data_IF_861074983809
#
_entry.id   IF_861074983809
#
_cell.length_a   1.000
_cell.length_b   1.000
_cell.length_c   1.000
_cell.angle_alpha   90.00
_cell.angle_beta   90.00
_cell.angle_gamma   90.00
#
_symmetry.space_group_name_H-M   'P 1'
#
loop_
_entity.id
_entity.type
_entity.pdbx_description
1 polymer ?
#
# COMPACT_ATOMS: atom_id res chain seq x y z
N UNK A 1 -18.02 0.31 -1.61
CA UNK A 1 -16.95 -0.25 -2.03
C UNK A 1 -16.09 -0.84 -1.41
N UNK A 2 -14.96 -1.55 -2.16
CA UNK A 2 -13.81 -2.33 -1.48
C UNK A 2 -12.89 -2.16 -0.74
N UNK A 3 -12.49 -2.39 0.33
CA UNK A 3 -11.24 -1.96 0.97
C UNK A 3 -10.45 -2.46 1.23
N UNK A 4 -9.06 -2.79 1.37
CA UNK A 4 -7.79 -3.25 1.44
C UNK A 4 -6.89 -2.77 1.82
N UNK A 5 -6.27 -3.47 3.21
CA UNK A 5 -5.29 -2.78 4.20
C UNK A 5 -3.95 -4.02 3.59
N UNK A 6 -2.79 -3.26 3.39
CA UNK A 6 -1.55 -3.71 2.85
C UNK A 6 -0.16 -3.62 3.82
N UNK A 7 -0.44 -4.33 4.73
CA UNK A 7 0.94 -4.45 5.84
C UNK A 7 2.18 -4.97 5.41
N UNK A 8 3.32 -3.70 5.47
CA UNK A 8 4.53 -3.93 4.99
C UNK A 8 4.69 -3.40 3.55
N UNK A 9 5.29 -2.11 3.25
CA UNK A 9 5.44 -1.43 1.85
C UNK A 9 6.64 -1.75 1.20
N UNK A 10 7.86 -3.06 1.40
CA UNK A 10 8.40 -3.04 0.88
C UNK A 10 8.38 -3.16 -0.83
N UNK A 11 9.07 -3.77 -1.20
CA UNK A 11 8.92 -4.04 -2.98
C UNK A 11 7.68 -4.90 -2.88
N UNK A 12 7.38 -5.74 -2.80
CA UNK A 12 5.93 -6.53 -2.92
C UNK A 12 4.63 -5.58 -2.62
N UNK A 13 5.08 -5.56 -1.73
CA UNK A 13 3.90 -4.68 -0.61
C UNK A 13 3.33 -3.66 -1.23
N UNK A 14 4.54 -2.85 -1.91
CA UNK A 14 4.20 -1.37 -2.25
C UNK A 14 3.25 -1.69 -3.43
N UNK A 15 4.22 -2.26 -4.76
CA UNK A 15 3.81 -2.89 -6.44
C UNK A 15 2.33 -3.00 -5.83
N UNK A 16 2.09 -4.22 -5.19
CA UNK A 16 0.57 -4.84 -4.67
C UNK A 16 -0.38 -3.69 -4.64
N UNK A 17 -0.58 -3.05 -3.80
CA UNK A 17 -0.80 -1.66 -3.38
C UNK A 17 -1.50 -1.04 -4.42
N UNK A 18 -0.40 -0.70 -5.07
CA UNK A 18 -0.28 0.39 -6.37
C UNK A 18 -1.22 -0.85 -7.50
N UNK A 19 -1.16 -1.45 -7.45
CA UNK A 19 -2.03 -2.75 -8.50
C UNK A 19 -3.35 -2.78 -8.08
N UNK A 20 -3.67 -2.47 -7.02
CA UNK A 20 -5.28 -2.88 -6.66
C UNK A 20 -5.60 -1.34 -6.16
N UNK A 21 -5.17 -0.09 -5.86
CA UNK A 21 -5.61 1.13 -6.43
C UNK A 21 -5.83 1.65 -7.64
N UNK A 22 -4.97 1.34 -8.12
CA UNK A 22 -5.02 1.24 -10.15
C UNK A 22 -6.15 0.27 -10.89
N UNK A 23 -6.33 -0.61 -9.70
CA UNK A 23 -8.30 -1.28 -10.09
C UNK A 23 -8.77 -0.76 -9.89
N UNK A 24 -9.07 -0.10 -8.91
CA UNK A 24 -10.83 1.12 -8.15
C UNK A 24 -10.42 0.38 -6.91
N UNK A 25 -9.83 -0.05 -6.49
CA UNK A 25 -9.81 -0.36 -5.04
C UNK A 25 -9.78 0.89 -4.41
N UNK A 26 -10.33 1.15 -2.75
CA UNK A 26 -9.16 2.24 -1.52
C UNK A 26 -8.50 1.20 -0.89
N UNK A 27 -7.11 1.38 -1.34
CA UNK A 27 -5.96 0.78 -0.58
C UNK A 27 -5.25 1.35 0.61
N UNK A 28 -5.00 0.92 1.70
CA UNK A 28 -4.65 1.23 2.64
C UNK A 28 -2.78 0.91 3.12
N UNK A 29 -1.89 1.37 2.64
CA UNK A 29 -0.96 0.75 3.11
C UNK A 29 -0.29 1.16 4.54
N UNK A 30 0.51 0.40 5.12
CA UNK A 30 0.73 0.06 6.96
C UNK A 30 2.00 -0.13 6.76
N UNK A 31 3.31 0.39 7.06
CA UNK A 31 4.43 0.03 7.30
C UNK A 31 4.91 0.42 8.57
N UNK A 32 5.52 -0.41 9.44
CA UNK A 32 6.04 0.04 10.67
C UNK A 32 7.61 1.69 10.41
N UNK A 33 8.23 1.23 9.04
CA UNK A 33 9.09 2.16 8.98
C UNK A 33 8.98 3.57 8.31
N UNK A 34 8.68 4.56 9.41
CA UNK A 34 8.19 6.11 8.97
C UNK A 34 8.87 6.75 8.23
N UNK A 35 10.39 6.68 7.90
CA UNK A 35 10.80 7.09 7.09
C UNK A 35 10.54 6.71 5.42
N UNK A 36 10.28 5.05 5.28
CA UNK A 36 9.55 4.61 4.00
C UNK A 36 8.19 5.28 3.56
N UNK A 37 7.21 5.49 4.76
CA UNK A 37 6.06 5.68 4.70
C UNK A 37 5.72 7.39 4.00
N UNK A 38 6.94 8.31 4.70
CA UNK A 38 6.99 9.49 3.91
C UNK A 38 7.81 9.86 2.71
N UNK A 39 8.39 8.71 1.72
CA UNK A 39 8.58 8.48 0.53
C UNK A 39 7.90 8.23 -0.44
N UNK A 40 6.70 7.74 -0.38
CA UNK A 40 5.51 7.30 -1.17
C UNK A 40 3.82 7.68 -0.65
#
# INVERSE_FOLDING_TARGET
MRRVSVVGLGYVGLTFSACLASRGFEVYGVDIDEEKRRLI
#
